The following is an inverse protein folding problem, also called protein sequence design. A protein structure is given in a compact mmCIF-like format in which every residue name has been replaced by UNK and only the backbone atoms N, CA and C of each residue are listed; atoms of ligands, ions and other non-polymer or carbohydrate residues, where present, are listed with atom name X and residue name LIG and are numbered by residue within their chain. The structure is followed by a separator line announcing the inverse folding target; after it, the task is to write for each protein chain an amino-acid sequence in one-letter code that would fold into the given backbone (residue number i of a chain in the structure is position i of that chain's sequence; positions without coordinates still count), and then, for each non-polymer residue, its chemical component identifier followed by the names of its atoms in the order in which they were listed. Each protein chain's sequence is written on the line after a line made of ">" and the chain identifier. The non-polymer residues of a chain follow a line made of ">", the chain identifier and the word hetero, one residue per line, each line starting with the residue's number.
data_IF_539333624936
#
_entry.id   IF_539333624936
#
_cell.length_a   1.000
_cell.length_b   1.000
_cell.length_c   1.000
_cell.angle_alpha   90.00
_cell.angle_beta   90.00
_cell.angle_gamma   90.00
#
_symmetry.space_group_name_H-M   'P 1'
#
loop_
_entity.id
_entity.type
_entity.pdbx_description
1 polymer ?
#
# COMPACT_ATOMS: atom_id res chain seq x y z
N UNK A 1 -12.55 8.17 -23.19
CA UNK A 1 -12.97 7.32 -21.45
C UNK A 1 -11.97 6.08 -21.15
N UNK A 2 -10.94 6.35 -20.12
CA UNK A 2 -10.01 5.61 -20.17
C UNK A 2 -11.06 4.55 -18.68
N UNK A 3 -11.09 3.30 -19.12
CA UNK A 3 -12.13 2.22 -18.13
C UNK A 3 -11.28 2.50 -16.81
N UNK A 4 -12.11 3.15 -16.18
CA UNK A 4 -12.06 2.88 -14.50
C UNK A 4 -11.88 1.72 -13.75
N UNK A 5 -11.10 0.84 -13.37
CA UNK A 5 -10.72 -0.30 -12.98
C UNK A 5 -11.86 -0.53 -11.29
N UNK A 6 -12.43 -1.22 -11.28
CA UNK A 6 -13.62 -0.74 -10.32
C UNK A 6 -13.49 -1.19 -9.07
N UNK A 7 -13.94 -0.41 -8.08
CA UNK A 7 -15.01 -0.87 -7.00
C UNK A 7 -14.71 -1.54 -6.08
N UNK A 8 -13.50 -1.22 -5.03
CA UNK A 8 -13.35 -1.14 -3.77
C UNK A 8 -12.39 -0.07 -2.84
N UNK A 9 -11.67 0.65 -3.37
CA UNK A 9 -10.00 1.43 -2.52
C UNK A 9 -9.48 2.31 -2.21
N UNK A 10 -10.48 3.38 -1.90
CA UNK A 10 -10.82 4.68 -1.70
C UNK A 10 -11.10 4.77 -0.10
N UNK A 11 -11.68 3.80 0.91
CA UNK A 11 -11.72 4.53 1.97
C UNK A 11 -10.80 5.41 2.71
N UNK A 12 -9.49 4.85 2.76
CA UNK A 12 -8.37 5.41 3.69
C UNK A 12 -8.60 6.98 2.87
N UNK A 13 -7.95 6.82 1.48
CA UNK A 13 -8.27 8.34 0.78
C UNK A 13 -9.13 9.47 1.30
N UNK A 14 -10.79 8.79 1.42
CA UNK A 14 -11.86 9.76 1.60
C UNK A 14 -11.73 9.76 2.49
N UNK A 15 -11.61 9.29 4.00
CA UNK A 15 -11.30 9.86 5.22
C UNK A 15 -9.59 10.68 5.28
N UNK A 16 -9.31 10.99 4.78
CA UNK A 16 -7.37 11.08 4.60
C UNK A 16 -7.63 13.13 4.58
N UNK A 17 -7.49 13.53 5.98
CA UNK A 17 -7.39 15.16 4.89
C UNK A 17 -7.03 15.68 4.00
N UNK A 18 -7.39 17.09 3.31
CA UNK A 18 -6.94 17.15 2.21
C UNK A 18 -5.60 17.65 1.79
N UNK A 19 -4.81 18.27 3.11
CA UNK A 19 -3.74 18.34 2.97
C UNK A 19 -2.73 17.49 2.59
N UNK A 20 -3.06 16.49 3.74
CA UNK A 20 -2.16 15.15 3.74
C UNK A 20 -2.39 14.60 2.35
N UNK A 21 -3.77 14.33 2.08
CA UNK A 21 -3.50 14.02 0.71
C UNK A 21 -2.85 14.35 -0.98
N UNK A 22 -3.38 16.05 -0.66
CA UNK A 22 -2.17 16.13 -1.42
C UNK A 22 -0.55 16.04 -1.46
N UNK A 23 -0.27 16.06 -0.14
CA UNK A 23 1.29 16.08 -0.07
C UNK A 23 1.59 14.72 -0.48
N UNK A 24 1.06 13.76 -0.40
CA UNK A 24 0.90 12.11 -0.78
C UNK A 24 0.77 11.80 -2.38
N UNK A 25 -0.17 12.84 -3.24
CA UNK A 25 -0.43 12.95 -4.24
C UNK A 25 0.85 13.54 -4.87
N UNK A 26 1.52 14.59 -4.57
CA UNK A 26 3.04 15.37 -4.54
C UNK A 26 4.02 14.98 -4.70
N UNK A 27 4.09 13.94 -3.58
CA UNK A 27 5.44 13.51 -3.53
C UNK A 27 5.05 11.78 -4.42
N UNK A 28 3.97 11.55 -4.78
CA UNK A 28 3.92 10.39 -5.85
C UNK A 28 4.31 10.62 -7.28
N UNK A 29 3.70 12.10 -7.42
CA UNK A 29 3.95 12.11 -8.74
C UNK A 29 5.54 12.83 -9.23
N UNK A 30 6.33 13.51 -8.28
CA UNK A 30 7.25 14.11 -8.40
C UNK A 30 8.72 12.65 -8.20
N UNK A 31 8.18 11.64 -7.49
CA UNK A 31 9.11 10.64 -7.73
C UNK A 31 9.65 9.95 -9.16
N UNK A 32 7.62 9.92 -9.57
CA UNK A 32 7.22 9.47 -10.94
C UNK A 32 8.20 10.32 -11.94
N UNK A 33 8.37 11.60 -11.97
CA UNK A 33 8.64 12.53 -12.83
C UNK A 33 10.26 12.42 -12.43
N UNK A 34 10.71 12.51 -11.12
CA UNK A 34 12.47 12.32 -11.19
C UNK A 34 13.09 10.63 -11.21
N UNK A 35 12.42 9.52 -11.08
CA UNK A 35 13.04 7.95 -11.01
C UNK A 35 12.87 7.94 -12.73
N UNK A 36 11.53 8.68 -13.52
CA UNK A 36 11.27 8.02 -14.64
C UNK A 36 12.58 8.42 -15.64
N UNK A 37 13.14 9.44 -15.28
CA UNK A 37 14.17 9.92 -16.23
C UNK A 37 15.85 9.70 -15.65
N UNK A 38 15.56 8.71 -14.58
CA UNK A 38 17.01 8.09 -14.55
C UNK A 38 17.07 6.66 -15.16
N UNK A 39 18.50 6.50 -14.72
CA UNK A 39 19.05 5.16 -15.79
C UNK A 39 18.01 3.86 -14.93
N UNK A 40 18.07 2.91 -16.07
CA UNK A 40 17.17 1.42 -15.55
C UNK A 40 17.45 1.37 -14.40
N UNK A 41 19.21 1.14 -14.13
CA UNK A 41 19.45 0.61 -12.37
C UNK A 41 18.85 1.05 -11.50
N UNK A 42 18.56 2.61 -11.43
CA UNK A 42 18.19 3.30 -10.23
C UNK A 42 16.53 3.33 -10.49
N UNK A 43 15.89 3.11 -11.14
CA UNK A 43 14.53 2.62 -11.50
C UNK A 43 14.41 1.08 -11.28
N UNK A 44 15.08 0.23 -11.27
CA UNK A 44 14.90 -1.17 -10.73
C UNK A 44 15.63 -1.29 -9.07
N UNK A 45 16.14 -0.21 -8.79
CA UNK A 45 16.47 -0.35 -7.29
C UNK A 45 15.20 0.36 -6.63
N UNK A 46 14.54 1.67 -7.25
CA UNK A 46 13.17 2.25 -6.53
C UNK A 46 12.21 1.08 -6.35
N UNK A 47 11.33 0.56 -7.43
CA UNK A 47 11.08 -0.48 -7.68
C UNK A 47 11.05 -1.37 -6.65
N UNK A 48 12.24 -1.96 -6.53
CA UNK A 48 12.30 -3.02 -5.64
C UNK A 48 12.28 -2.57 -4.18
N UNK A 49 12.31 -1.29 -3.68
CA UNK A 49 12.18 -0.25 -2.56
C UNK A 49 10.80 0.07 -2.66
N UNK A 50 9.99 -0.30 -3.20
CA UNK A 50 8.57 0.14 -2.86
C UNK A 50 7.88 -1.22 -2.82
N UNK A 51 8.59 -2.07 -3.37
CA UNK A 51 7.86 -4.07 -3.28
C UNK A 51 8.17 -4.09 -1.49
N UNK A 52 8.86 -3.39 -1.05
CA UNK A 52 9.66 -3.86 0.40
C UNK A 52 8.55 -2.59 1.22
N UNK A 53 8.13 -1.61 0.74
CA UNK A 53 7.81 -0.43 1.88
C UNK A 53 6.25 -0.94 2.25
N UNK A 54 6.30 -0.58 3.80
CA UNK A 54 5.15 -1.43 4.20
C UNK A 54 3.68 -0.27 3.92
N UNK A 55 2.70 -0.69 3.25
CA UNK A 55 1.47 0.10 3.49
C UNK A 55 0.81 0.22 4.63
N UNK A 56 -0.20 0.75 4.68
CA UNK A 56 -0.82 1.59 6.01
C UNK A 56 -1.99 0.13 6.58
N UNK A 57 -2.66 -0.76 6.32
CA UNK A 57 -3.11 -2.01 6.56
C UNK A 57 -2.47 -2.66 6.79
N UNK A 58 -0.50 -2.95 6.69
CA UNK A 58 0.48 -3.79 7.70
C UNK A 58 0.99 -2.92 8.85
N UNK A 59 1.27 -1.84 8.61
CA UNK A 59 1.41 -1.14 9.58
C UNK A 59 0.54 -0.92 10.35
N UNK A 60 -0.70 -0.86 10.47
CA UNK A 60 -2.00 -0.97 11.23
C UNK A 60 -2.37 -1.98 12.06
N UNK A 61 -1.86 -3.33 10.81
CA UNK A 61 -2.44 -4.80 11.71
C UNK A 61 -1.20 -5.13 12.57
N UNK A 62 0.18 -5.05 11.83
CA UNK A 62 1.52 -5.20 12.72
C UNK A 62 1.85 -5.04 14.26
N UNK A 63 1.19 -3.50 14.37
CA UNK A 63 1.12 -2.67 15.28
C UNK A 63 0.13 -3.16 16.57
N UNK A 64 -0.98 -2.99 16.17
CA UNK A 64 -1.85 -3.46 16.53
C UNK A 64 -2.17 -4.88 17.37
N UNK A 65 -1.39 -5.84 16.70
CA UNK A 65 -1.21 -7.10 17.15
C UNK A 65 0.24 -7.40 18.12
N UNK A 66 1.27 -6.33 18.16
CA UNK A 66 2.02 -6.43 18.85
C UNK A 66 1.53 -5.73 19.97
N UNK A 67 1.11 -5.02 19.56
CA UNK A 67 0.15 -4.20 21.35
C UNK A 67 -0.35 -5.12 21.94
N UNK A 68 -1.34 -5.58 20.75
CA UNK A 68 -2.33 -6.80 21.40
C UNK A 68 -1.57 -8.46 22.72
N UNK A 69 -0.45 -8.66 21.70
CA UNK A 69 0.09 -9.40 22.18
C UNK A 69 0.71 -9.73 23.91
N UNK A 70 1.88 -8.06 23.21
CA UNK A 70 2.50 -7.67 24.89
C UNK A 70 1.48 -7.78 25.89
N UNK A 71 0.38 -7.23 25.50
CA UNK A 71 -0.61 -7.22 26.57
C UNK A 71 -1.21 -8.41 27.43
N UNK A 72 -1.31 -9.59 26.29
CA UNK A 72 -1.42 -10.70 26.23
C UNK A 72 -0.41 -11.44 27.44
N UNK A 73 0.56 -11.13 27.14
CA UNK A 73 2.09 -11.72 27.66
C UNK A 73 1.86 -10.62 28.87
N UNK A 74 1.79 -9.55 29.20
CA UNK A 74 2.23 -9.12 30.69
C UNK A 74 0.84 -9.42 31.52
N UNK A 75 -0.35 -9.56 30.83
CA UNK A 75 -1.56 -10.16 31.82
C UNK A 75 -1.35 -11.80 32.21
N UNK A 76 -0.70 -12.34 31.74
CA UNK A 76 -0.75 -13.75 32.11
C UNK A 76 0.83 -13.61 33.23
N UNK A 77 1.64 -12.61 33.05
CA UNK A 77 3.04 -13.13 33.42
C UNK A 77 3.35 -11.73 34.80
N UNK A 78 3.13 -10.30 34.99
CA UNK A 78 2.83 -9.33 35.56
C UNK A 78 1.51 -9.06 36.33
N UNK A 79 0.11 -8.38 35.51
CA UNK A 79 -1.23 -8.44 36.18
C UNK A 79 -2.02 -8.65 35.19
N UNK A 80 -3.16 -9.37 35.79
CA UNK A 80 -4.00 -9.28 35.05
C UNK A 80 -4.95 -8.16 34.38
N UNK A 81 -4.94 -6.65 34.97
CA UNK A 81 -4.98 -5.60 34.47
C UNK A 81 -4.97 -5.37 33.04
N UNK A 82 -3.34 -5.64 32.50
CA UNK A 82 -2.78 -6.12 31.51
C UNK A 82 -3.81 -6.32 29.99
N UNK A 83 -4.90 -7.18 30.57
CA UNK A 83 -5.71 -8.02 29.72
C UNK A 83 -6.73 -6.97 29.18
N UNK A 84 -6.69 -5.70 30.00
CA UNK A 84 -7.79 -4.51 29.18
C UNK A 84 -6.86 -4.52 27.96
N UNK A 85 -5.66 -3.97 28.14
CA UNK A 85 -5.03 -3.23 26.79
C UNK A 85 -5.62 -4.15 26.00
N UNK A 86 -5.10 -5.75 25.88
CA UNK A 86 -5.23 -6.59 24.73
C UNK A 86 -6.80 -6.97 23.88
N UNK A 87 -7.62 -6.59 25.17
CA UNK A 87 -9.18 -6.41 24.97
C UNK A 87 -10.01 -5.06 24.26
N UNK A 88 -8.77 -4.16 24.77
CA UNK A 88 -8.93 -2.82 24.16
C UNK A 88 -8.60 -2.86 22.49
N UNK A 89 -7.33 -3.25 22.17
CA UNK A 89 -7.09 -2.85 21.22
C UNK A 89 -7.58 -4.01 19.97
N UNK A 90 -7.74 -5.31 20.26
CA UNK A 90 -8.92 -6.20 19.67
C UNK A 90 -10.54 -5.59 19.64
N UNK A 91 -10.63 -5.27 20.84
CA UNK A 91 -12.06 -4.66 20.20
C UNK A 91 -11.98 -3.17 19.37
N UNK A 92 -10.83 -2.50 19.81
CA UNK A 92 -10.78 -1.24 18.50
C UNK A 92 -10.61 -2.02 17.16
N UNK A 93 -10.08 -2.86 16.66
CA UNK A 93 -9.68 -3.82 15.67
C UNK A 93 -10.90 -3.91 15.11
N UNK A 94 -11.85 -4.77 15.99
CA UNK A 94 -13.17 -5.53 15.75
C UNK A 94 -14.05 -4.71 14.88
N UNK A 95 -14.32 -3.12 15.75
CA UNK A 95 -15.36 -1.48 15.54
C UNK A 95 -14.94 -1.34 14.19
N UNK A 96 -13.50 -1.50 14.59
CA UNK A 96 -12.76 -0.88 12.83
C UNK A 96 -12.95 -1.82 11.77
N UNK A 97 -12.90 -3.09 11.73
CA UNK A 97 -13.69 -3.77 10.67
C UNK A 97 -15.37 -4.11 10.82
N UNK A 98 -15.83 -3.59 11.23
CA UNK A 98 -17.17 -3.98 11.27
C UNK A 98 -17.61 -2.25 10.79
N UNK A 99 -17.02 -0.98 11.72
CA UNK A 99 -17.93 0.28 11.22
C UNK A 99 -16.93 0.99 10.17
N UNK A 100 -15.68 0.49 9.97
CA UNK A 100 -14.49 1.02 9.52
C UNK A 100 -13.98 2.69 9.99
N UNK A 101 -14.67 3.08 10.83
CA UNK A 101 -13.97 4.52 11.40
C UNK A 101 -13.04 4.05 11.63
N UNK A 102 -11.47 4.84 11.53
CA UNK A 102 -10.41 4.47 11.69
C UNK A 102 -9.77 5.51 12.35
N UNK A 103 -9.95 5.56 13.78
CA UNK A 103 -8.88 6.98 14.14
C UNK A 103 -7.05 6.99 14.04
N UNK A 104 -6.72 5.76 13.74
CA UNK A 104 -5.29 6.06 13.53
C UNK A 104 -4.92 6.34 12.60
N UNK A 105 -5.40 5.96 11.41
CA UNK A 105 -5.27 6.29 9.96
C UNK A 105 -4.91 7.58 9.81
N UNK A 106 -5.44 8.84 10.36
CA UNK A 106 -5.20 10.19 9.79
C UNK A 106 -3.97 10.39 10.73
N UNK A 107 -3.38 9.98 11.58
CA UNK A 107 -2.10 9.99 12.32
C UNK A 107 -0.88 9.22 11.33
N UNK A 108 -0.96 8.22 10.51
CA UNK A 108 -0.27 7.71 9.55
C UNK A 108 -0.31 8.47 8.24
N UNK A 109 -1.52 8.95 7.95
CA UNK A 109 -1.39 9.64 6.89
C UNK A 109 -0.54 10.73 6.85
N UNK A 110 -0.94 11.98 8.06
CA UNK A 110 0.12 12.86 8.64
C UNK A 110 1.74 12.18 8.21
N UNK A 111 2.03 11.61 8.78
CA UNK A 111 3.31 10.74 8.77
C UNK A 111 3.72 10.37 7.49
N UNK A 112 2.54 10.65 6.35
CA UNK A 112 3.13 10.05 5.15
C UNK A 112 3.14 8.78 4.86
N UNK A 113 2.19 7.92 5.86
CA UNK A 113 2.13 6.25 5.43
C UNK A 113 1.26 5.90 3.83
N UNK A 114 1.57 5.88 2.73
CA UNK A 114 0.87 5.25 1.51
C UNK A 114 -0.14 4.08 2.08
N UNK A 115 -1.37 4.24 1.45
CA UNK A 115 -1.94 2.80 0.89
C UNK A 115 -0.73 2.18 0.15
N UNK A 116 -1.38 1.03 -0.03
CA UNK A 116 -0.97 0.19 -1.00
C UNK A 116 -0.99 -0.14 -2.78
N UNK A 117 -2.17 0.66 -2.67
CA UNK A 117 -2.94 1.19 -3.96
C UNK A 117 -1.96 2.35 -4.54
N UNK A 118 -1.30 3.41 -3.62
CA UNK A 118 -0.36 4.81 -3.81
C UNK A 118 0.56 4.28 -4.20
N UNK A 119 1.13 2.80 -3.40
CA UNK A 119 2.66 2.42 -3.38
C UNK A 119 2.64 2.42 -5.25
N UNK A 120 1.85 1.13 -5.77
CA UNK A 120 1.49 0.52 -6.73
C UNK A 120 1.25 1.41 -8.00
N UNK A 121 0.80 2.31 -7.54
CA UNK A 121 0.57 3.42 -8.51
C UNK A 121 1.79 3.89 -9.16
N UNK A 122 2.80 4.29 -8.17
CA UNK A 122 4.42 4.81 -8.46
C UNK A 122 4.63 3.80 -9.17
N UNK A 123 4.84 2.44 -8.88
CA UNK A 123 5.50 1.21 -8.70
C UNK A 123 5.09 1.06 -10.41
N UNK A 124 3.64 0.65 -10.39
CA UNK A 124 3.53 0.61 -11.79
C UNK A 124 3.88 1.79 -13.03
N UNK A 125 3.57 3.04 -12.66
CA UNK A 125 4.79 3.77 -13.28
C UNK A 125 5.83 4.05 -13.80
N UNK A 126 6.06 3.32 -12.74
CA UNK A 126 7.82 3.44 -13.12
C UNK A 126 8.00 1.90 -14.12
N UNK A 127 7.48 1.22 -13.74
CA UNK A 127 7.58 -0.39 -14.57
C UNK A 127 7.06 -0.14 -16.38
N UNK A 128 5.93 1.20 -16.26
CA UNK A 128 6.06 1.33 -17.68
C UNK A 128 6.82 2.25 -18.25
N UNK A 129 7.51 3.07 -17.56
CA UNK A 129 8.31 3.78 -17.96
C UNK A 129 9.88 2.60 -18.44
N UNK A 130 9.81 2.17 -17.39
CA UNK A 130 11.21 0.74 -17.85
C UNK A 130 10.50 -0.25 -19.21
N UNK A 131 9.37 -0.19 -19.78
CA UNK A 131 9.30 -0.76 -20.80
C UNK A 131 8.79 -2.32 -20.31
N UNK A 132 8.28 -2.60 -19.23
CA UNK A 132 8.15 -4.04 -18.99
C UNK A 132 6.57 -4.32 -19.30
N UNK A 133 5.82 -3.63 -20.15
CA UNK A 133 4.27 -3.34 -20.50
C UNK A 133 4.37 -3.53 -21.97
N UNK A 134 5.62 -3.27 -22.86
CA UNK A 134 5.56 -3.44 -24.36
C UNK A 134 5.62 -4.61 -25.07
N UNK A 135 6.18 -5.88 -23.94
CA UNK A 135 6.12 -7.02 -24.72
C UNK A 135 5.04 -8.10 -24.25
N UNK A 136 4.10 -7.41 -23.23
CA UNK A 136 2.25 -7.52 -22.73
C UNK A 136 1.59 -7.29 -23.98
N UNK A 137 1.96 -6.04 -24.59
CA UNK A 137 1.28 -5.29 -25.80
C UNK A 137 1.17 -6.29 -27.13
N UNK A 138 2.68 -6.62 -27.14
CA UNK A 138 2.84 -7.21 -29.06
C UNK A 138 2.26 -8.87 -28.60
N UNK A 139 2.30 -9.47 -27.27
CA UNK A 139 1.63 -10.80 -27.12
C UNK A 139 0.28 -10.97 -27.36
N UNK A 140 -0.77 -9.89 -26.70
CA UNK A 140 -2.54 -9.52 -27.30
C UNK A 140 -2.31 -9.00 -28.38
N UNK A 141 -1.47 -8.54 -29.18
CA UNK A 141 -2.26 -8.40 -30.69
C UNK A 141 -2.62 -9.41 -31.24
N UNK A 142 -4.06 -9.14 -32.00
CA UNK A 142 -4.68 -10.45 -32.06
C UNK A 142 -4.26 -10.85 -33.90
N UNK A 143 -2.88 -9.91 -34.60
CA UNK A 143 -2.32 -9.68 -35.84
C UNK A 143 -1.13 -11.11 -35.88
N UNK A 144 -0.58 -11.44 -34.79
CA UNK A 144 0.40 -12.47 -34.73
C UNK A 144 0.01 -13.88 -34.44
N UNK A 145 -0.36 -14.64 -35.11
CA UNK A 145 -0.84 -15.95 -34.80
C UNK A 145 1.13 -16.30 -34.58
N UNK A 146 0.54 -17.70 -33.11
CA UNK A 146 1.93 -18.23 -32.38
C UNK A 146 2.79 -18.72 -32.72
N UNK A 147 4.16 -17.81 -32.57
CA UNK A 147 5.51 -18.69 -33.05
C UNK A 147 5.49 -20.06 -31.83
N UNK A 148 5.23 -21.41 -33.31
CA UNK A 148 4.87 -22.29 -33.09
C UNK A 148 6.66 -22.70 -32.81
N UNK A 149 7.04 -23.37 -31.66
CA UNK A 149 8.23 -24.39 -31.02
C UNK A 149 8.44 -25.10 -32.23
N UNK A 150 10.18 -25.01 -33.07
CA UNK A 150 10.74 -26.07 -33.58
C UNK A 150 10.69 -27.11 -32.94
N UNK A 151 10.07 -28.72 -32.84
CA UNK A 151 10.85 -29.56 -31.39
C UNK A 151 12.62 -30.14 -32.58
#
# INVERSE_FOLDING_TARGET
>A
MIPQPHFEIDRVRRHTTPNSLRAIDETTRDNIRHFGRQPRAVVDARISELERTWDIERVLETNASLLALTGAVLGVTTNKKWFWLTAGVLGFLTQHALVGWCPPIPVFRRLGVRTQNELDQERYALKAVRGDFADVSRRLDPAQPGQSTPI
#
